data_IF_234339720603
#
_entry.id   IF_234339720603
#
_cell.length_a   1.000
_cell.length_b   1.000
_cell.length_c   1.000
_cell.angle_alpha   90.00
_cell.angle_beta   90.00
_cell.angle_gamma   90.00
#
_symmetry.space_group_name_H-M   'P 1'
#
loop_
_entity.id
_entity.type
_entity.pdbx_description
1 polymer ?
#
# COMPACT_ATOMS: atom_id res chain seq x y z
N UNK A 1 20.56 -2.37 -3.21
CA UNK A 1 20.22 -3.68 -3.63
C UNK A 1 20.29 -3.17 -5.29
N UNK A 2 20.06 -1.85 -6.14
CA UNK A 2 20.83 -1.78 -7.29
C UNK A 2 21.63 -0.70 -7.86
N UNK A 3 22.23 -0.22 -6.77
CA UNK A 3 23.46 0.68 -6.97
C UNK A 3 22.86 2.07 -7.16
N UNK A 4 21.98 2.20 -7.66
CA UNK A 4 21.38 4.16 -7.68
C UNK A 4 21.31 4.58 -6.80
N UNK A 5 21.77 6.52 -7.36
CA UNK A 5 21.99 7.56 -6.24
C UNK A 5 20.52 7.49 -5.36
N UNK A 6 20.19 7.84 -3.91
CA UNK A 6 19.28 7.66 -3.29
C UNK A 6 18.40 9.52 -4.19
N UNK A 7 17.26 9.19 -4.75
CA UNK A 7 16.82 10.47 -5.04
C UNK A 7 16.81 10.46 -6.68
N UNK A 8 17.84 9.45 -7.42
CA UNK A 8 17.79 9.29 -9.05
C UNK A 8 16.02 9.03 -9.38
N UNK A 9 15.75 9.88 -10.87
CA UNK A 9 14.78 9.62 -11.41
C UNK A 9 13.56 10.32 -10.63
N UNK A 10 13.71 11.14 -9.60
CA UNK A 10 12.52 11.55 -8.35
C UNK A 10 11.36 12.35 -10.06
N UNK A 11 11.61 13.52 -10.67
CA UNK A 11 11.58 13.80 -11.58
C UNK A 11 10.16 12.92 -12.14
N UNK A 12 10.87 12.06 -12.95
CA UNK A 12 10.25 10.85 -13.72
C UNK A 12 8.85 10.24 -12.38
N UNK A 13 9.61 9.69 -11.54
CA UNK A 13 7.93 9.41 -10.47
C UNK A 13 7.59 10.70 -9.43
N UNK A 14 7.68 11.43 -9.93
CA UNK A 14 6.82 13.15 -9.41
C UNK A 14 5.84 12.94 -10.68
N UNK A 15 6.04 12.73 -11.79
CA UNK A 15 5.04 12.98 -12.99
C UNK A 15 4.31 11.90 -12.86
N UNK A 16 5.09 9.74 -12.56
CA UNK A 16 3.80 8.74 -12.28
C UNK A 16 2.80 9.41 -11.49
N UNK A 17 3.61 9.80 -10.50
CA UNK A 17 2.73 9.97 -9.41
C UNK A 17 1.31 10.97 -9.37
N UNK A 18 1.77 12.25 -10.04
CA UNK A 18 0.75 13.16 -10.51
C UNK A 18 -0.32 12.58 -11.34
N UNK A 19 0.26 11.92 -12.64
CA UNK A 19 -0.66 11.33 -13.42
C UNK A 19 -1.64 9.90 -13.01
N UNK A 20 -1.03 9.02 -12.00
CA UNK A 20 -1.59 7.99 -11.19
C UNK A 20 -2.59 8.59 -10.30
N UNK A 21 -2.66 9.79 -9.38
CA UNK A 21 -3.21 10.22 -8.94
C UNK A 21 -4.65 10.64 -9.12
N UNK A 22 -4.41 11.74 -10.79
CA UNK A 22 -5.73 12.31 -11.12
C UNK A 22 -6.66 11.10 -11.90
N UNK A 23 -5.84 9.66 -12.49
CA UNK A 23 -6.82 8.72 -12.80
C UNK A 23 -7.40 8.31 -11.31
N UNK A 24 -6.76 8.37 -10.48
CA UNK A 24 -7.93 8.12 -9.08
C UNK A 24 -8.73 8.76 -8.71
N UNK A 25 -8.36 9.73 -9.06
CA UNK A 25 -9.62 11.48 -8.89
C UNK A 25 -10.15 11.14 -9.54
N UNK A 26 -10.41 11.11 -11.23
CA UNK A 26 -11.58 11.13 -11.38
C UNK A 26 -12.16 9.65 -11.76
N UNK A 27 -11.75 8.79 -11.37
CA UNK A 27 -12.62 7.01 -11.60
C UNK A 27 -13.33 7.85 -9.97
N UNK A 28 -12.93 7.39 -8.92
CA UNK A 28 -13.76 7.82 -7.72
C UNK A 28 -14.55 8.99 -7.52
N UNK A 29 -14.20 10.18 -7.98
CA UNK A 29 -15.43 11.60 -8.23
C UNK A 29 -16.38 11.01 -9.26
N UNK A 30 -15.59 10.07 -10.33
CA UNK A 30 -16.95 9.78 -11.48
C UNK A 30 -17.91 8.95 -10.39
N UNK A 31 -17.81 7.81 -9.75
CA UNK A 31 -17.92 6.64 -9.32
C UNK A 31 -18.99 7.40 -7.97
N UNK A 32 -18.58 8.24 -7.11
CA UNK A 32 -18.99 8.85 -6.13
C UNK A 32 -20.35 9.67 -6.66
N UNK A 33 -20.21 10.71 -8.23
CA UNK A 33 -21.06 11.30 -8.75
C UNK A 33 -22.31 9.99 -9.23
N UNK A 34 -22.31 8.96 -9.60
CA UNK A 34 -23.11 7.70 -9.96
C UNK A 34 -23.46 7.51 -9.02
N UNK A 35 -22.76 7.21 -7.33
CA UNK A 35 -23.90 6.65 -6.42
C UNK A 35 -24.34 7.89 -5.68
N UNK A 36 -23.86 8.97 -5.71
CA UNK A 36 -24.98 10.43 -5.51
C UNK A 36 -26.65 10.27 -6.24
N UNK A 37 -26.46 10.26 -7.64
CA UNK A 37 -27.43 10.07 -8.37
C UNK A 37 -28.60 9.25 -7.99
N UNK A 38 -27.62 7.85 -8.04
CA UNK A 38 -28.44 6.40 -7.99
C UNK A 38 -27.89 5.78 -6.97
N UNK A 39 -28.37 5.51 -5.52
CA UNK A 39 -27.02 4.57 -4.54
C UNK A 39 -27.31 3.26 -4.45
N UNK A 40 -28.53 2.87 -5.68
CA UNK A 40 -28.41 1.04 -6.22
C UNK A 40 -27.13 0.71 -6.70
N UNK A 41 -26.43 1.97 -7.44
CA UNK A 41 -25.70 1.52 -7.88
C UNK A 41 -23.87 1.66 -7.55
N UNK A 42 -24.10 1.32 -6.13
CA UNK A 42 -23.29 1.18 -5.24
C UNK A 42 -23.35 -0.53 -5.13
N UNK A 43 -21.52 -1.33 -5.17
CA UNK A 43 -21.53 -2.38 -4.84
C UNK A 43 -22.06 -2.72 -3.32
N UNK A 44 -21.86 -1.78 -2.47
CA UNK A 44 -22.27 -1.83 -1.03
C UNK A 44 -23.54 -1.30 -0.73
N UNK A 45 -24.82 -1.19 -1.57
CA UNK A 45 -26.19 -0.43 -1.62
C UNK A 45 -26.75 -1.35 -0.19
N UNK A 46 -26.62 -2.79 -0.50
CA UNK A 46 -27.73 -3.69 -0.05
C UNK A 46 -27.44 -4.03 1.61
N UNK A 47 -25.95 -3.70 1.95
CA UNK A 47 -25.35 -3.90 3.26
C UNK A 47 -25.42 -2.53 3.72
N UNK A 48 -25.11 -1.04 3.39
CA UNK A 48 -25.43 -0.03 3.50
C UNK A 48 -26.81 0.48 4.24
N UNK A 49 -28.19 -0.54 3.49
CA UNK A 49 -29.55 -0.28 4.03
C UNK A 49 -29.53 -0.97 5.47
N UNK A 50 -28.58 -2.37 5.48
CA UNK A 50 -28.21 -2.72 7.05
C UNK A 50 -27.59 -2.44 8.08
N UNK A 51 -26.57 -1.63 7.74
CA UNK A 51 -25.72 -0.99 8.33
C UNK A 51 -26.78 -0.23 9.33
N UNK A 52 -27.26 0.26 10.40
CA UNK A 52 -27.65 1.07 11.46
C UNK A 52 -26.09 2.44 10.97
N UNK A 53 -26.78 3.35 9.98
CA UNK A 53 -26.14 4.01 9.46
C UNK A 53 -26.34 5.24 10.41
N UNK A 54 -26.88 5.33 11.79
CA UNK A 54 -26.87 6.20 12.64
C UNK A 54 -25.48 6.93 12.82
N UNK A 55 -24.60 7.26 11.79
CA UNK A 55 -23.77 8.29 12.18
C UNK A 55 -25.06 9.06 12.64
N UNK A 56 -25.67 9.26 13.54
CA UNK A 56 -25.98 10.14 14.67
C UNK A 56 -24.78 10.99 14.38
N UNK A 57 -24.41 11.94 13.21
CA UNK A 57 -23.38 13.15 13.72
C UNK A 57 -24.46 13.99 14.33
N UNK A 58 -24.20 13.74 15.41
CA UNK A 58 -24.98 15.00 16.83
C UNK A 58 -23.54 16.19 16.02
N UNK A 59 -24.31 16.69 15.41
CA UNK A 59 -23.88 18.07 15.15
C UNK A 59 -24.15 18.34 16.90
N UNK A 60 -24.42 18.19 17.61
CA UNK A 60 -23.92 18.62 19.36
C UNK A 60 -22.88 18.95 19.00
N UNK A 61 -22.83 20.81 19.16
CA UNK A 61 -21.26 21.45 19.35
C UNK A 61 -20.61 21.05 20.41
N UNK A 62 -19.77 19.55 19.95
CA UNK A 62 -19.11 19.34 21.48
C UNK A 62 -17.94 20.07 21.73
N UNK A 63 -17.77 21.60 22.30
CA UNK A 63 -16.57 21.95 22.77
C UNK A 63 -15.53 21.05 21.88
N UNK A 64 -14.32 22.06 21.27
CA UNK A 64 -13.52 21.50 20.97
C UNK A 64 -12.59 21.93 21.87
N UNK A 65 -12.15 20.83 23.70
CA UNK A 65 -11.40 21.27 24.85
C UNK A 65 -10.03 21.40 24.80
N UNK A 66 -9.56 21.46 25.44
CA UNK A 66 -8.01 21.82 25.56
C UNK A 66 -7.92 20.14 25.60
N UNK A 67 -8.01 19.05 26.08
CA UNK A 67 -7.78 18.02 26.46
C UNK A 67 -7.80 17.27 24.72
N UNK A 68 -8.89 17.87 23.76
CA UNK A 68 -8.68 17.10 21.88
C UNK A 68 -7.74 18.23 21.67
N UNK A 69 -7.85 19.03 21.91
CA UNK A 69 -6.30 20.11 21.20
C UNK A 69 -5.10 19.48 21.79
N UNK A 70 -5.06 18.78 22.68
CA UNK A 70 -3.60 18.52 23.54
C UNK A 70 -3.48 17.07 22.68
N UNK A 71 -4.87 16.16 22.46
CA UNK A 71 -4.56 14.85 21.62
C UNK A 71 -4.01 15.24 20.34
N UNK A 72 -4.31 16.16 19.60
CA UNK A 72 -4.30 16.41 18.48
C UNK A 72 -3.18 16.80 18.04
N UNK A 73 -2.01 17.59 19.16
CA UNK A 73 -1.25 17.89 19.44
C UNK A 73 -0.01 17.27 19.20
N UNK A 74 -0.01 16.24 20.05
CA UNK A 74 0.32 14.89 20.89
C UNK A 74 0.50 13.49 19.48
N UNK A 75 -0.43 13.88 18.37
CA UNK A 75 -0.56 13.36 17.16
C UNK A 75 0.38 13.91 16.15
N UNK A 76 0.61 15.10 16.30
CA UNK A 76 1.48 15.63 15.12
C UNK A 76 3.04 15.45 15.80
N UNK A 77 3.23 15.50 16.81
CA UNK A 77 4.34 15.19 17.95
C UNK A 77 5.00 13.53 17.43
N UNK A 78 3.86 12.34 17.76
CA UNK A 78 3.67 11.35 17.14
C UNK A 78 4.31 11.17 16.11
N UNK A 79 3.61 12.35 14.72
CA UNK A 79 4.28 11.91 13.39
C UNK A 79 5.39 12.50 13.01
N UNK A 80 5.82 13.55 13.99
CA UNK A 80 7.41 14.27 13.86
C UNK A 80 8.57 13.10 14.42
N UNK A 81 7.79 12.33 15.72
CA UNK A 81 8.87 11.46 15.74
C UNK A 81 9.27 10.10 15.04
N UNK A 82 7.73 9.28 14.45
CA UNK A 82 8.20 8.29 13.31
C UNK A 82 8.96 9.00 12.42
N UNK A 83 8.78 9.86 11.52
CA UNK A 83 9.68 10.30 10.61
C UNK A 83 11.28 10.66 11.15
N UNK A 84 11.31 11.06 12.25
CA UNK A 84 12.65 11.09 12.98
C UNK A 84 13.04 10.00 12.61
N UNK A 85 12.69 8.91 13.90
CA UNK A 85 12.95 7.61 14.46
C UNK A 85 13.17 6.56 13.27
N UNK A 86 12.09 6.60 12.38
CA UNK A 86 12.56 5.77 11.01
C UNK A 86 13.74 6.58 10.27
N UNK A 87 14.03 7.66 9.60
CA UNK A 87 15.12 8.28 9.60
C UNK A 87 16.41 7.85 10.05
N UNK A 88 16.50 8.04 11.32
CA UNK A 88 17.23 8.81 11.88
C UNK A 88 17.89 7.07 12.99
N UNK A 89 16.86 6.62 13.86
CA UNK A 89 17.47 5.54 14.12
C UNK A 89 16.95 4.64 13.76
N UNK A 90 16.70 4.54 12.66
CA UNK A 90 16.57 2.58 12.32
C UNK A 90 14.51 2.40 12.92
N UNK A 91 14.25 3.18 13.09
CA UNK A 91 13.20 2.40 13.94
C UNK A 91 12.34 1.79 13.18
N UNK A 92 11.83 0.18 13.70
CA UNK A 92 11.23 -0.53 12.72
C UNK A 92 9.64 -0.59 13.59
N UNK A 93 8.94 -2.19 13.15
CA UNK A 93 7.62 -2.70 13.61
C UNK A 93 7.52 -2.25 15.37
N UNK A 94 8.58 -2.89 15.58
CA UNK A 94 8.50 -2.81 17.64
C UNK A 94 8.38 -1.04 18.04
N UNK A 95 9.01 -0.65 17.44
CA UNK A 95 9.36 0.80 17.98
C UNK A 95 8.04 2.10 17.35
N UNK A 96 7.43 1.53 16.09
CA UNK A 96 6.36 2.08 15.69
C UNK A 96 4.86 1.64 16.20
N UNK A 97 5.07 0.67 16.73
CA UNK A 97 3.54 -0.27 17.53
C UNK A 97 4.20 0.59 18.74
N UNK A 98 4.92 0.66 19.60
CA UNK A 98 5.19 1.37 20.89
C UNK A 98 4.76 2.84 20.54
N UNK A 99 5.30 3.21 19.67
CA UNK A 99 4.78 5.04 19.74
C UNK A 99 3.30 4.57 20.14
N UNK A 100 2.78 3.97 18.86
CA UNK A 100 0.67 4.37 18.72
C UNK A 100 0.68 4.12 19.90
N UNK A 101 0.99 3.16 20.65
CA UNK A 101 0.48 2.45 22.39
C UNK A 101 0.23 4.12 22.76
N UNK A 102 1.88 4.55 23.18
CA UNK A 102 1.95 5.32 24.03
C UNK A 102 1.00 6.58 23.71
N UNK A 103 0.91 7.04 22.55
CA UNK A 103 0.13 7.85 21.46
C UNK A 103 -1.24 7.61 22.53
N UNK A 104 -1.74 5.98 22.41
CA UNK A 104 -2.90 5.60 23.22
C UNK A 104 -3.35 6.24 24.26
N UNK A 105 -1.90 6.00 24.82
CA UNK A 105 -1.80 6.28 26.95
C UNK A 105 -1.79 7.52 26.85
N UNK A 106 -1.00 8.91 26.23
CA UNK A 106 -1.00 10.17 26.17
C UNK A 106 -2.68 10.46 26.02
N UNK A 107 -3.54 10.19 24.91
CA UNK A 107 -4.97 10.52 24.39
C UNK A 107 -5.85 10.35 25.57
N UNK A 108 -5.59 8.92 26.30
CA UNK A 108 -6.40 8.85 27.79
C UNK A 108 -6.06 9.46 28.89
N UNK A 109 -4.84 10.11 29.25
CA UNK A 109 -4.69 10.96 30.09
C UNK A 109 -5.04 12.20 29.78
N UNK A 110 -5.15 12.58 28.41
CA UNK A 110 -5.55 14.26 27.76
C UNK A 110 -6.72 14.26 27.88
N UNK A 111 -8.14 13.52 27.89
CA UNK A 111 -9.29 13.21 27.88
C UNK A 111 -9.95 13.24 29.34
N UNK A 112 -8.43 12.82 30.39
CA UNK A 112 -9.14 12.48 31.25
C UNK A 112 -9.92 11.08 31.96
N UNK A 113 -9.35 10.25 30.85
CA UNK A 113 -10.10 8.80 31.21
C UNK A 113 -9.19 8.20 32.69
N UNK A 114 -10.66 7.68 32.89
CA UNK A 114 -10.26 6.64 34.47
C UNK A 114 -9.57 5.30 33.75
N UNK A 115 -8.66 4.62 34.39
CA UNK A 115 -8.32 3.24 34.40
C UNK A 115 -9.25 2.33 33.30
N UNK A 116 -10.33 2.04 34.32
CA UNK A 116 -11.49 1.54 33.60
C UNK A 116 -11.99 1.85 32.47
N UNK A 117 -12.52 3.36 32.06
CA UNK A 117 -12.59 3.56 30.89
C UNK A 117 -12.05 3.63 29.49
N UNK A 118 -10.34 3.72 29.99
CA UNK A 118 -9.18 3.40 28.96
C UNK A 118 -9.23 1.68 29.10
N UNK A 119 -9.05 0.95 29.61
CA UNK A 119 -8.81 -0.42 29.84
C UNK A 119 -9.98 -0.76 29.21
N UNK A 120 -11.45 -0.20 28.91
CA UNK A 120 -12.53 -0.91 28.07
C UNK A 120 -12.62 -0.57 26.55
N UNK A 121 -11.68 0.89 26.39
CA UNK A 121 -12.02 1.59 25.47
C UNK A 121 -10.56 0.54 24.40
N UNK A 122 -9.38 0.23 25.17
CA UNK A 122 -8.41 -0.14 24.75
C UNK A 122 -8.72 -1.50 24.20
N UNK A 123 -9.49 -2.62 25.20
CA UNK A 123 -10.02 -3.79 24.57
C UNK A 123 -11.04 -3.61 23.63
N UNK A 124 -11.88 -3.10 23.26
CA UNK A 124 -13.11 -2.77 22.61
C UNK A 124 -12.03 -2.37 21.09
N UNK A 125 -11.40 -2.00 21.25
CA UNK A 125 -10.31 -0.80 19.82
C UNK A 125 -9.56 -2.54 19.50
N UNK A 126 -8.89 -2.64 20.44
CA UNK A 126 -8.02 -4.70 20.00
C UNK A 126 -9.42 -5.91 19.66
N UNK A 127 -10.59 -5.61 20.12
CA UNK A 127 -11.85 -6.57 19.46
C UNK A 127 -11.88 -5.97 17.94
N UNK A 128 -12.53 -4.65 17.70
CA UNK A 128 -12.45 -4.20 16.60
C UNK A 128 -11.75 -4.57 15.83
N UNK A 129 -10.42 -4.83 15.56
CA UNK A 129 -9.15 -5.09 14.80
C UNK A 129 -8.93 -6.13 15.11
N UNK A 130 -9.27 -7.06 15.97
CA UNK A 130 -8.94 -8.85 15.75
C UNK A 130 -9.16 -9.46 14.56
N UNK A 131 -10.60 -9.25 13.87
CA UNK A 131 -10.66 -9.85 12.47
C UNK A 131 -9.93 -9.73 11.57
N UNK A 132 -9.68 -7.71 11.83
CA UNK A 132 -8.21 -7.64 10.68
C UNK A 132 -6.97 -8.09 10.88
N UNK A 133 -6.48 -8.19 12.07
CA UNK A 133 -4.90 -8.71 12.61
C UNK A 133 -5.24 -10.28 12.12
N UNK A 134 -5.93 -11.16 12.48
CA UNK A 134 -6.12 -12.43 11.95
C UNK A 134 -6.05 -12.74 10.61
N UNK A 135 -6.53 -12.05 9.80
CA UNK A 135 -6.80 -11.83 8.35
C UNK A 135 -5.44 -11.60 7.88
N UNK A 136 -4.55 -10.47 8.41
CA UNK A 136 -2.66 -9.81 8.33
C UNK A 136 -1.93 -10.98 8.45
N UNK A 137 -2.61 -11.84 10.01
CA UNK A 137 -1.39 -13.13 10.05
C UNK A 137 -1.38 -13.98 9.27
N UNK A 138 -2.63 -14.28 8.74
CA UNK A 138 -2.93 -15.22 7.35
C UNK A 138 -2.15 -14.94 6.24
N UNK A 139 -2.30 -13.68 5.52
CA UNK A 139 -1.48 -13.38 4.55
C UNK A 139 -0.07 -13.28 4.40
N UNK A 140 0.11 -12.81 5.72
CA UNK A 140 2.05 -12.86 6.17
C UNK A 140 2.31 -14.28 6.04
N UNK A 141 1.38 -15.44 6.54
CA UNK A 141 1.60 -16.96 6.65
C UNK A 141 2.46 -17.55 5.39
N UNK A 142 1.39 -17.01 4.31
CA UNK A 142 1.52 -17.77 2.95
C UNK A 142 2.66 -16.79 2.34
N UNK A 143 3.13 -15.90 2.98
CA UNK A 143 4.36 -15.24 2.26
C UNK A 143 5.64 -15.96 2.76
N UNK A 144 5.45 -16.33 4.15
CA UNK A 144 6.64 -16.82 4.52
C UNK A 144 7.21 -18.35 4.40
N UNK A 145 5.55 -19.02 3.69
CA UNK A 145 6.20 -20.34 3.31
C UNK A 145 6.44 -20.62 1.67
N UNK A 146 5.97 -19.43 0.88
CA UNK A 146 7.19 -19.29 -0.27
C UNK A 146 7.54 -18.64 -0.28
N UNK A 147 8.47 -17.87 0.68
CA UNK A 147 10.20 -17.28 0.97
C UNK A 147 10.72 -18.94 0.98
N UNK A 148 10.06 -19.29 2.18
CA UNK A 148 10.91 -20.56 3.06
C UNK A 148 11.13 -21.83 1.93
N UNK A 149 10.29 -21.94 1.03
CA UNK A 149 10.12 -23.26 0.41
C UNK A 149 10.82 -22.59 -1.36
N UNK A 150 11.55 -21.77 -1.50
CA UNK A 150 12.46 -21.13 -2.55
C UNK A 150 11.56 -21.23 -3.79
N UNK A 151 10.62 -21.31 -3.72
CA UNK A 151 9.41 -20.81 -4.74
C UNK A 151 9.40 -19.41 -5.66
N UNK A 152 9.43 -18.48 -4.60
CA UNK A 152 10.37 -17.13 -5.10
C UNK A 152 11.31 -17.33 -5.91
N UNK A 153 12.39 -17.56 -5.41
CA UNK A 153 13.89 -18.14 -6.10
C UNK A 153 13.38 -18.74 -7.77
N UNK A 154 12.90 -19.90 -7.50
CA UNK A 154 12.57 -20.88 -8.89
C UNK A 154 11.75 -19.82 -9.99
N UNK A 155 10.80 -19.15 -9.84
CA UNK A 155 10.20 -17.95 -10.38
C UNK A 155 10.84 -17.03 -10.68
N UNK A 156 11.76 -16.72 -10.17
CA UNK A 156 13.04 -15.59 -10.40
C UNK A 156 13.64 -16.08 -11.17
N UNK A 157 14.62 -17.46 -10.92
CA UNK A 157 15.25 -17.95 -12.16
C UNK A 157 15.03 -18.05 -13.49
N UNK A 158 13.65 -18.95 -13.89
CA UNK A 158 12.64 -18.61 -14.83
C UNK A 158 11.95 -17.96 -15.40
N UNK A 159 12.02 -16.86 -14.41
CA UNK A 159 11.85 -15.22 -15.45
C UNK A 159 12.78 -14.81 -15.86
N UNK A 160 13.92 -14.99 -15.21
CA UNK A 160 14.69 -14.45 -16.11
C UNK A 160 16.18 -15.04 -17.78
N UNK A 161 15.24 -16.63 -17.71
CA UNK A 161 16.10 -17.07 -18.86
C UNK A 161 15.26 -17.45 -20.12
N UNK A 162 13.53 -17.11 -19.35
CA UNK A 162 12.86 -16.02 -20.81
C UNK A 162 13.26 -14.66 -21.22
N UNK A 163 13.59 -13.76 -20.25
CA UNK A 163 14.11 -12.38 -20.91
C UNK A 163 15.16 -12.05 -21.22
N UNK A 164 16.02 -13.03 -20.57
CA UNK A 164 17.71 -12.49 -21.41
C UNK A 164 17.36 -13.18 -23.34
N UNK A 165 16.38 -13.69 -23.73
CA UNK A 165 16.26 -14.13 -25.27
C UNK A 165 15.38 -12.55 -25.99
N UNK A 166 15.00 -11.57 -24.97
CA UNK A 166 14.14 -10.98 -25.47
C UNK A 166 15.03 -8.92 -25.88
N UNK A 167 14.19 -8.69 -26.74
CA UNK A 167 14.54 -6.78 -27.25
C UNK A 167 14.03 -6.42 -26.13
N UNK A 168 15.50 -5.29 -25.67
CA UNK A 168 15.15 -4.55 -24.45
C UNK A 168 13.91 -4.03 -24.14
N UNK A 169 12.76 -3.26 -24.92
CA UNK A 169 11.76 -2.69 -24.71
C UNK A 169 10.71 -4.28 -24.10
N UNK A 170 10.87 -5.28 -25.39
CA UNK A 170 10.00 -5.99 -24.15
C UNK A 170 10.61 -6.79 -23.28
N UNK A 171 11.65 -6.49 -22.89
CA UNK A 171 12.43 -7.13 -21.58
C UNK A 171 12.47 -6.11 -20.68
N UNK A 172 11.81 -5.19 -20.76
CA UNK A 172 11.62 -3.67 -19.49
C UNK A 172 9.87 -4.07 -19.26
N UNK A 173 8.81 -4.29 -20.28
CA UNK A 173 7.41 -4.57 -20.17
C UNK A 173 7.80 -6.06 -19.24
N UNK A 174 8.47 -7.15 -19.71
CA UNK A 174 8.48 -8.58 -19.39
C UNK A 174 8.70 -8.32 -17.43
N UNK A 175 9.84 -7.31 -17.40
CA UNK A 175 10.29 -7.18 -15.65
C UNK A 175 8.88 -6.32 -15.23
N UNK A 176 8.44 -5.86 -15.67
CA UNK A 176 7.01 -5.30 -15.16
C UNK A 176 5.83 -5.98 -15.30
N UNK A 177 5.46 -6.49 -15.55
CA UNK A 177 4.67 -7.44 -15.74
C UNK A 177 4.96 -8.87 -14.49
N UNK A 178 6.10 -9.20 -14.77
CA UNK A 178 6.93 -10.28 -13.95
C UNK A 178 6.67 -9.60 -12.46
N UNK A 179 7.21 -8.04 -12.49
CA UNK A 179 6.95 -7.23 -10.95
C UNK A 179 5.66 -7.01 -10.40
N UNK A 180 4.56 -7.24 -11.61
CA UNK A 180 3.24 -7.20 -11.06
C UNK A 180 2.64 -8.22 -10.46
N UNK A 181 3.12 -9.84 -11.53
CA UNK A 181 2.93 -10.99 -10.68
C UNK A 181 3.41 -11.43 -9.43
N UNK A 182 4.85 -11.19 -9.62
CA UNK A 182 5.45 -11.09 -8.29
C UNK A 182 4.68 -10.87 -6.87
N UNK A 183 4.37 -9.65 -7.59
CA UNK A 183 3.93 -8.71 -5.64
C UNK A 183 1.94 -9.31 -5.68
N UNK A 184 1.85 -9.85 -5.97
CA UNK A 184 0.71 -10.67 -5.77
C UNK A 184 0.97 -11.75 -4.94
N UNK A 185 2.23 -12.33 -4.69
CA UNK A 185 2.72 -13.36 -4.14
C UNK A 185 3.35 -12.87 -2.72
N UNK A 186 3.87 -11.32 -3.21
CA UNK A 186 4.82 -10.68 -2.34
C UNK A 186 4.28 -9.12 -1.93
N UNK A 187 3.25 -9.03 -1.28
CA UNK A 187 2.47 -7.45 -1.08
C UNK A 187 3.37 -6.74 0.10
N UNK A 188 4.57 -6.50 -0.21
CA UNK A 188 5.61 -6.09 0.90
C UNK A 188 6.66 -5.18 -0.17
N UNK A 189 6.25 -4.15 -0.42
CA UNK A 189 7.73 -3.57 -1.27
C UNK A 189 9.33 -3.30 -0.68
N UNK A 190 9.46 -3.11 0.58
CA UNK A 190 10.48 -3.95 1.03
C UNK A 190 11.54 -5.55 0.88
N UNK A 191 10.16 -6.41 0.75
CA UNK A 191 10.61 -7.67 0.99
C UNK A 191 10.65 -8.29 -0.64
N UNK A 192 9.45 -7.75 -1.07
CA UNK A 192 9.90 -7.93 -2.80
C UNK A 192 10.59 -7.49 -3.17
N UNK A 193 11.64 -6.17 -2.71
CA UNK A 193 13.07 -5.31 -3.53
C UNK A 193 14.19 -6.56 -2.82
N UNK A 194 13.55 -6.53 -1.75
CA UNK A 194 15.01 -7.66 -1.22
C UNK A 194 15.28 -9.25 -2.34
N UNK A 195 14.33 -9.44 -2.62
CA UNK A 195 14.15 -11.03 -3.49
C UNK A 195 14.54 -10.93 -4.73
N UNK A 196 13.70 -9.54 -5.02
CA UNK A 196 13.63 -9.66 -7.26
C UNK A 196 14.86 -8.60 -7.57
N UNK A 197 14.94 -7.37 -6.64
CA UNK A 197 16.09 -6.54 -6.99
C UNK A 197 17.59 -7.13 -7.10
N UNK A 198 18.12 -7.78 -6.64
CA UNK A 198 19.21 -8.22 -7.01
C UNK A 198 19.69 -9.55 -7.79
N UNK A 199 18.48 -9.70 -8.16
CA UNK A 199 18.69 -10.24 -9.85
C UNK A 199 17.66 -9.60 -11.03
N UNK A 200 17.03 -8.57 -10.55
CA UNK A 200 16.89 -7.92 -11.88
C UNK A 200 17.23 -7.06 -12.11
N UNK A 201 18.27 -6.21 -11.35
CA UNK A 201 19.49 -5.07 -11.38
C UNK A 201 20.35 -5.66 -12.46
N UNK A 202 20.78 -6.98 -12.41
CA UNK A 202 21.98 -7.25 -13.06
C UNK A 202 21.25 -7.99 -14.30
N UNK A 203 19.87 -8.16 -14.36
CA UNK A 203 19.40 -8.67 -15.71
C UNK A 203 19.24 -7.17 -16.89
N UNK A 204 18.52 -6.19 -16.29
CA UNK A 204 18.41 -5.53 -16.92
C UNK A 204 19.83 -4.76 -17.61
N UNK A 205 21.12 -5.12 -17.15
CA UNK A 205 21.86 -4.61 -17.76
C UNK A 205 22.38 -5.33 -18.91
N UNK A 206 22.19 -6.52 -18.63
CA UNK A 206 22.23 -7.61 -20.11
C UNK A 206 21.28 -7.60 -20.59
N UNK A 207 20.18 -6.98 -20.28
CA UNK A 207 19.29 -7.15 -21.66
C UNK A 207 18.90 -5.76 -22.54
N UNK A 208 19.87 -4.74 -21.47
CA UNK A 208 20.11 -3.27 -22.40
C UNK A 208 19.07 -2.51 -21.79
N UNK A 209 18.37 -2.69 -20.62
CA UNK A 209 17.85 -2.39 -19.64
C UNK A 209 18.08 -1.45 -18.47
N UNK A 210 18.14 -0.06 -18.23
CA UNK A 210 18.75 0.63 -17.12
C UNK A 210 17.92 0.06 -15.87
N UNK A 211 18.88 0.22 -15.14
CA UNK A 211 18.74 -0.24 -13.34
C UNK A 211 17.66 0.87 -13.15
N UNK A 212 17.45 2.29 -13.15
CA UNK A 212 16.48 2.84 -13.35
C UNK A 212 15.39 2.32 -13.77
N UNK A 213 14.87 1.87 -15.06
CA UNK A 213 14.06 1.41 -15.36
C UNK A 213 13.05 0.33 -14.56
N UNK A 214 13.88 -1.06 -14.48
CA UNK A 214 13.78 -1.94 -13.72
C UNK A 214 13.42 -1.42 -12.28
N UNK A 215 13.69 -0.63 -11.26
CA UNK A 215 13.82 0.13 -10.26
C UNK A 215 12.14 0.80 -10.69
N UNK A 216 11.74 1.11 -11.89
CA UNK A 216 10.47 1.86 -11.76
C UNK A 216 9.18 0.60 -12.29
N UNK A 217 9.63 0.00 -12.87
CA UNK A 217 9.12 -1.68 -12.97
C UNK A 217 8.49 -2.06 -11.52
N UNK A 218 9.80 -2.40 -11.05
CA UNK A 218 9.11 -2.43 -9.72
C UNK A 218 8.47 -1.75 -8.59
N UNK A 219 8.30 -0.63 -8.54
CA UNK A 219 7.68 0.14 -8.22
C UNK A 219 6.48 0.87 -8.26
N UNK A 220 6.05 0.55 -9.45
CA UNK A 220 4.86 0.48 -10.13
C UNK A 220 3.79 -1.14 -10.06
N UNK A 221 4.82 -1.97 -10.27
CA UNK A 221 4.20 -3.75 -9.99
C UNK A 221 3.62 -3.35 -8.22
N UNK A 222 4.42 -3.26 -7.28
CA UNK A 222 4.37 -3.10 -6.54
C UNK A 222 3.40 -2.30 -5.50
N UNK A 223 3.21 -0.67 -5.80
CA UNK A 223 2.36 -0.13 -5.53
C UNK A 223 0.77 -0.07 -5.90
N UNK A 224 0.69 -0.98 -7.33
CA UNK A 224 -0.68 -0.92 -8.12
C UNK A 224 -1.32 -2.40 -7.29
N UNK A 225 -0.94 -2.83 -7.26
CA UNK A 225 -1.34 -4.69 -6.86
C UNK A 225 -1.82 -4.46 -5.62
N UNK A 226 -0.89 -3.66 -4.87
CA UNK A 226 -0.93 -3.47 -3.14
C UNK A 226 -2.67 -3.26 -2.63
N UNK A 227 -3.29 -2.48 -3.17
CA UNK A 227 -4.70 -2.24 -3.13
C UNK A 227 -5.72 -2.97 -3.08
N UNK A 228 -5.30 -4.33 -3.81
CA UNK A 228 -6.22 -5.21 -4.35
C UNK A 228 -5.67 -6.81 -4.12
N UNK A 229 -4.36 -6.85 -3.77
CA UNK A 229 -3.62 -8.57 -3.27
C UNK A 229 -4.41 -8.49 -2.39
N UNK A 230 -4.96 -10.24 -1.89
CA UNK A 230 -5.84 -10.39 -0.20
C UNK A 230 -5.02 -10.60 0.36
N UNK A 231 -3.52 -10.85 0.05
CA UNK A 231 -2.79 -11.15 1.37
C UNK A 231 -1.45 -9.58 1.44
N UNK A 232 -2.07 -9.23 0.87
CA UNK A 232 -2.00 -7.33 1.47
C UNK A 232 -2.30 -6.99 3.08
N UNK A 233 -1.66 -7.35 4.31
CA UNK A 233 -1.52 -7.15 5.36
C UNK A 233 -2.90 -5.89 5.80
N UNK A 234 -2.34 -4.57 5.35
CA UNK A 234 -3.14 -3.08 5.15
C UNK A 234 -3.99 -3.15 4.78
N UNK A 235 -4.30 -3.48 3.24
CA UNK A 235 -5.61 -3.18 2.76
C UNK A 235 -6.31 -4.13 3.39
N UNK A 236 -6.28 -5.61 3.81
CA UNK A 236 -7.57 -6.54 4.27
C UNK A 236 -7.99 -5.84 6.19
N UNK A 237 -6.81 -5.53 6.50
CA UNK A 237 -6.84 -4.47 7.67
C UNK A 237 -7.96 -3.19 7.73
N UNK A 238 -7.81 -2.32 6.58
CA UNK A 238 -8.26 -1.41 6.21
C UNK A 238 -9.73 -1.66 5.67
N UNK A 239 -10.06 -2.57 4.71
CA UNK A 239 -11.39 -3.35 4.77
C UNK A 239 -12.16 -3.64 5.64
N UNK A 240 -11.18 -4.24 6.40
CA UNK A 240 -11.98 -4.81 7.88
C UNK A 240 -12.60 -3.72 9.08
N UNK A 241 -11.63 -2.73 9.24
CA UNK A 241 -12.10 -1.78 9.77
C UNK A 241 -12.96 -0.67 9.17
N UNK A 242 -13.29 -0.66 7.56
CA UNK A 242 -14.61 -0.64 6.73
C UNK A 242 -15.47 -0.81 6.72
N UNK A 243 -15.50 -2.08 7.38
CA UNK A 243 -16.83 -2.91 7.32
C UNK A 243 -16.94 -3.43 5.72
N UNK A 244 -16.11 -3.33 4.95
CA UNK A 244 -16.30 -4.11 3.22
C UNK A 244 -16.02 -5.13 3.02
N UNK A 245 -16.62 -5.62 2.31
CA UNK A 245 -16.50 -7.37 2.02
C UNK A 245 -15.36 -7.10 0.50
N UNK A 246 -14.33 -8.18 0.56
CA UNK A 246 -13.15 -8.40 -0.05
C UNK A 246 -13.62 -8.10 -1.97
N UNK A 247 -14.44 -8.86 -1.91
CA UNK A 247 -15.13 -9.12 -3.06
C UNK A 247 -15.99 -7.71 -3.50
N UNK A 248 -16.69 -6.75 -2.95
CA UNK A 248 -17.34 -6.00 -3.27
C UNK A 248 -16.36 -5.05 -3.56
N UNK A 249 -15.09 -4.96 -2.44
CA UNK A 249 -14.03 -4.04 -3.25
C UNK A 249 -13.32 -4.26 -4.05
N UNK A 250 -12.74 -5.83 -4.64
CA UNK A 250 -12.22 -6.04 -5.59
C UNK A 250 -12.71 -5.30 -6.88
N UNK A 251 -14.31 -5.89 -7.33
CA UNK A 251 -15.57 -5.83 -8.26
C UNK A 251 -15.30 -4.42 -8.37
N UNK A 252 -15.40 -3.18 -7.55
CA UNK A 252 -15.00 -1.53 -7.42
C UNK A 252 -13.81 -1.23 -7.51
N UNK A 253 -12.44 -1.74 -7.70
CA UNK A 253 -11.19 -1.50 -7.93
C UNK A 253 -10.45 -2.28 -9.37
N UNK A 254 -11.13 -2.97 -9.51
CA UNK A 254 -10.46 -3.75 -10.75
C UNK A 254 -11.21 -2.67 -11.99
N UNK A 255 -11.61 -2.13 -12.18
CA UNK A 255 -11.49 -1.25 -13.84
C UNK A 255 -10.19 -0.48 -13.13
N UNK A 256 -10.18 0.09 -12.27
CA UNK A 256 -8.94 1.54 -11.90
C UNK A 256 -7.37 0.52 -12.08
N UNK A 257 -7.24 -0.16 -11.83
CA UNK A 257 -6.06 -0.95 -11.36
C UNK A 257 -5.99 -2.00 -13.16
N UNK A 258 -6.95 -1.93 -13.80
CA UNK A 258 -6.61 -2.27 -15.23
C UNK A 258 -5.96 -0.74 -15.73
N UNK A 259 -6.32 0.45 -16.03
CA UNK A 259 -5.93 1.77 -16.05
C UNK A 259 -4.63 1.98 -15.85
N UNK A 260 -4.32 1.53 -14.29
CA UNK A 260 -3.06 1.59 -13.54
C UNK A 260 -2.06 1.05 -14.44
N UNK A 261 -2.42 -0.37 -14.33
CA UNK A 261 -1.60 -1.71 -15.27
C UNK A 261 -1.31 -0.74 -16.87
N UNK A 262 -2.07 -0.69 -17.50
CA UNK A 262 -2.19 0.28 -19.03
C UNK A 262 -0.67 1.30 -18.72
N UNK A 263 -1.48 1.51 -18.08
CA UNK A 263 -0.79 3.39 -17.97
C UNK A 263 1.03 2.94 -16.81
N UNK A 264 1.07 1.84 -16.12
CA UNK A 264 2.24 1.50 -15.65
C UNK A 264 3.59 1.13 -16.87
N UNK A 265 2.51 0.18 -17.79
CA UNK A 265 3.69 -0.26 -18.99
C UNK A 265 3.90 0.89 -19.77
N UNK A 266 2.94 2.06 -19.84
CA UNK A 266 3.33 3.09 -21.18
C UNK A 266 4.32 3.57 -20.06
N UNK A 267 4.32 3.93 -18.90
CA UNK A 267 5.53 4.97 -18.08
C UNK A 267 7.00 3.81 -18.13
N UNK A 268 6.79 2.62 -18.28
CA UNK A 268 8.36 1.54 -18.33
C UNK A 268 8.50 1.78 -19.60
N UNK A 269 7.72 2.13 -20.66
CA UNK A 269 8.05 1.63 -22.07
C UNK A 269 8.82 3.22 -22.27
N UNK A 270 8.71 4.40 -21.97
CA UNK A 270 8.76 5.70 -21.77
C UNK A 270 10.62 5.51 -21.42
N UNK A 271 10.39 5.29 -19.75
CA UNK A 271 11.99 5.11 -19.06
C UNK A 271 12.89 4.99 -19.85
N UNK A 272 12.19 3.04 -20.46
CA UNK A 272 13.45 2.13 -21.24
C UNK A 272 13.53 3.29 -22.80
N UNK A 273 13.06 3.57 -23.55
CA UNK A 273 12.89 4.64 -24.38
C UNK A 273 14.16 5.97 -24.63
N UNK A 274 13.77 6.11 -23.06
CA UNK A 274 14.36 7.61 -22.68
C UNK A 274 16.05 7.68 -21.77
N UNK A 275 16.72 5.92 -22.14
CA UNK A 275 17.45 5.54 -21.22
C UNK A 275 17.13 6.00 -19.73
N UNK A 276 16.28 6.65 -19.19
CA UNK A 276 15.72 7.27 -17.97
C UNK A 276 17.27 6.42 -17.09
N UNK A 277 17.91 6.93 -15.96
CA UNK A 277 18.83 7.44 -15.09
C UNK A 277 20.27 7.52 -15.56
N UNK A 278 21.37 7.10 -14.91
CA UNK A 278 22.75 7.51 -15.05
C UNK A 278 23.16 5.61 -15.69
N UNK A 279 22.40 4.71 -15.37
CA UNK A 279 23.00 3.29 -15.70
C UNK A 279 21.32 2.64 -16.35
#
# INVERSE_FOLDING_TARGET
MAGLPLFSGLEFRAVILVVMTIIAIVYVMRYAKKVKDDPTKSPMYELDLQRETHLELNLEEHPFGLGKKLVVLAFFIAIGLLVFGTLKLGWYYAEICGLFLGLGIVAGICDRMTLDEFGNAFAQGMGDMAVGALVVGFARAILVVLESGNIIHTMLYAASTVLDSLPGVVSAEGMYIFQCLTNYKIPSGSGQAAVTMPLMAPLADIVGVTRQTACIAFQLGDGISNIFTPTSGYLMASLAMAKIPYEKWAKFILPLIGIWYAMGAVFVAIAHIINLGPF
#
